data_IF_437932625663
#
_entry.id   IF_437932625663
#
_cell.length_a   1.000
_cell.length_b   1.000
_cell.length_c   1.000
_cell.angle_alpha   90.00
_cell.angle_beta   90.00
_cell.angle_gamma   90.00
#
_symmetry.space_group_name_H-M   'P 1'
#
loop_
_entity.id
_entity.type
_entity.pdbx_description
1 polymer ?
#
# COMPACT_ATOMS: atom_id res chain seq x y z
N UNK A 1 -53.20 11.83 -32.74
CA UNK A 1 -53.18 11.45 -31.68
C UNK A 1 -52.10 10.17 -31.82
N UNK A 2 -50.89 10.54 -30.65
CA UNK A 2 -49.65 9.62 -30.62
C UNK A 2 -49.75 9.16 -29.56
N UNK A 3 -49.57 7.72 -29.67
CA UNK A 3 -50.12 6.59 -28.93
C UNK A 3 -48.54 6.61 -28.19
N UNK A 4 -47.91 6.97 -27.05
CA UNK A 4 -46.53 6.50 -26.61
C UNK A 4 -46.60 5.54 -26.09
N UNK A 5 -46.15 4.59 -25.94
CA UNK A 5 -46.03 3.50 -24.62
C UNK A 5 -45.51 3.92 -23.65
N UNK A 6 -45.94 4.07 -22.64
CA UNK A 6 -45.02 4.14 -21.40
C UNK A 6 -43.90 3.14 -21.49
N UNK A 7 -42.67 3.65 -21.64
CA UNK A 7 -41.47 2.67 -21.36
C UNK A 7 -42.34 2.00 -19.69
N UNK A 8 -42.07 1.32 -19.62
CA UNK A 8 -42.03 0.68 -18.16
C UNK A 8 -40.63 0.56 -17.61
N UNK A 9 -40.35 1.40 -16.34
CA UNK A 9 -39.33 1.69 -15.66
C UNK A 9 -38.89 0.28 -15.51
N UNK A 10 -37.17 0.08 -15.54
CA UNK A 10 -36.75 -1.00 -15.31
C UNK A 10 -36.88 -1.22 -13.88
N UNK A 11 -37.82 -2.85 -12.98
CA UNK A 11 -37.81 -3.07 -11.65
C UNK A 11 -36.69 -2.51 -10.98
N UNK A 12 -36.95 -1.62 -9.96
CA UNK A 12 -35.79 -1.40 -9.25
C UNK A 12 -35.43 -2.98 -8.09
N UNK A 13 -33.65 -3.67 -8.11
CA UNK A 13 -33.71 -4.68 -7.44
C UNK A 13 -32.65 -4.24 -6.49
N UNK A 14 -32.48 -4.57 -4.89
CA UNK A 14 -32.44 -4.20 -3.97
C UNK A 14 -31.14 -5.13 -3.66
N UNK A 15 -29.71 -5.23 -3.97
CA UNK A 15 -28.92 -6.31 -3.54
C UNK A 15 -27.89 -5.44 -2.37
N UNK A 16 -27.92 -6.56 -1.30
CA UNK A 16 -27.41 -6.20 -0.03
C UNK A 16 -26.35 -7.39 0.47
N UNK A 17 -25.19 -7.00 1.19
CA UNK A 17 -24.74 -8.33 1.57
C UNK A 17 -25.40 -9.30 2.36
N UNK A 18 -26.13 -8.67 3.14
CA UNK A 18 -27.23 -9.48 4.44
C UNK A 18 -28.52 -8.76 4.53
N UNK A 19 -29.60 -9.52 4.20
CA UNK A 19 -31.29 -9.30 4.62
C UNK A 19 -31.81 -9.67 5.91
N UNK A 20 -31.86 -9.11 7.06
CA UNK A 20 -32.52 -9.47 8.05
C UNK A 20 -33.68 -9.57 7.48
N UNK A 21 -34.34 -10.51 8.41
CA UNK A 21 -35.75 -10.94 8.70
C UNK A 21 -36.59 -9.99 8.47
N UNK A 22 -36.49 -8.62 9.16
CA UNK A 22 -37.28 -7.28 9.63
C UNK A 22 -37.15 -6.61 8.27
N UNK A 23 -36.00 -6.42 7.42
CA UNK A 23 -35.50 -6.14 6.43
C UNK A 23 -36.42 -6.64 5.17
N UNK A 24 -36.44 -7.77 5.22
CA UNK A 24 -36.98 -8.63 3.93
C UNK A 24 -38.70 -8.57 3.94
N UNK A 25 -39.19 -8.93 5.33
CA UNK A 25 -40.23 -7.84 5.08
C UNK A 25 -41.07 -6.67 5.03
N UNK A 26 -40.08 -5.81 5.49
CA UNK A 26 -40.03 -4.39 4.84
C UNK A 26 -39.96 -4.09 3.45
N UNK A 27 -39.08 -4.84 3.00
CA UNK A 27 -39.06 -4.77 1.58
C UNK A 27 -40.02 -5.71 0.40
N UNK A 28 -40.71 -6.82 1.04
CA UNK A 28 -42.24 -7.36 0.73
C UNK A 28 -43.38 -6.38 0.43
N UNK A 29 -43.59 -5.50 2.45
CA UNK A 29 -44.56 -4.84 2.14
C UNK A 29 -44.65 -3.63 1.08
N UNK A 30 -43.78 -3.01 0.47
CA UNK A 30 -43.08 -1.94 -0.09
C UNK A 30 -42.94 -3.14 -2.16
N UNK A 31 -43.32 -4.10 -1.93
CA UNK A 31 -42.82 -4.88 -3.63
C UNK A 31 -41.63 -4.36 -4.21
N UNK A 32 -40.75 -4.29 -3.05
CA UNK A 32 -39.41 -4.18 -3.67
C UNK A 32 -38.19 -5.20 -3.89
N UNK A 33 -38.17 -5.77 -4.73
CA UNK A 33 -37.48 -7.35 -5.09
C UNK A 33 -36.25 -7.12 -4.37
N UNK A 34 -35.13 -7.95 -3.36
CA UNK A 34 -34.29 -8.28 -3.52
C UNK A 34 -33.68 -9.69 -3.15
N UNK A 35 -32.14 -9.14 -3.21
CA UNK A 35 -31.24 -10.55 -3.28
C UNK A 35 -30.18 -10.27 -2.50
N UNK A 36 -29.68 -11.42 -1.52
CA UNK A 36 -28.90 -11.17 -0.63
C UNK A 36 -27.64 -12.17 -0.85
N UNK A 37 -26.39 -12.43 0.28
CA UNK A 37 -25.21 -12.88 -0.02
C UNK A 37 -25.68 -14.43 0.23
N UNK A 38 -26.23 -14.36 1.33
CA UNK A 38 -26.71 -15.48 2.17
C UNK A 38 -27.81 -16.82 1.43
N UNK A 39 -28.37 -15.72 0.48
CA UNK A 39 -29.62 -16.61 -0.28
C UNK A 39 -30.84 -16.20 0.28
N UNK A 40 -31.16 -14.85 1.06
CA UNK A 40 -32.22 -14.42 1.05
C UNK A 40 -32.72 -13.82 0.01
N UNK A 41 -34.08 -14.07 -0.49
CA UNK A 41 -34.44 -13.63 -1.84
C UNK A 41 -36.03 -13.21 -1.77
N UNK A 42 -36.16 -12.17 -2.47
CA UNK A 42 -38.21 -11.94 -2.59
C UNK A 42 -37.85 -11.08 -4.48
N UNK A 43 -38.62 -11.96 -5.20
CA UNK A 43 -38.65 -11.50 -6.45
C UNK A 43 -39.95 -11.91 -6.87
N UNK A 44 -41.27 -11.32 -7.35
CA UNK A 44 -42.58 -11.41 -7.25
C UNK A 44 -42.75 -10.94 -9.01
N UNK A 45 -42.82 -11.04 -9.94
CA UNK A 45 -43.47 -11.11 -11.81
C UNK A 45 -44.97 -11.70 -12.02
N UNK A 46 -45.38 -12.09 -13.23
CA UNK A 46 -46.48 -12.32 -13.47
C UNK A 46 -46.37 -14.10 -13.35
N UNK A 47 -45.24 -14.54 -13.57
CA UNK A 47 -44.86 -15.97 -13.34
C UNK A 47 -44.18 -16.76 -12.37
N UNK A 48 -43.47 -15.54 -11.96
CA UNK A 48 -42.71 -15.97 -10.52
C UNK A 48 -42.27 -15.62 -9.75
N UNK A 49 -42.74 -15.84 -8.50
CA UNK A 49 -42.22 -15.86 -7.45
C UNK A 49 -41.53 -16.72 -6.43
N UNK A 50 -40.18 -15.65 -5.95
CA UNK A 50 -39.03 -16.60 -4.77
C UNK A 50 -39.91 -15.46 -3.75
N UNK A 51 -39.35 -16.35 -2.45
CA UNK A 51 -39.25 -15.93 -0.96
C UNK A 51 -38.86 -16.25 -0.50
N UNK A 52 -37.24 -16.57 0.42
CA UNK A 52 -36.82 -17.05 0.83
C UNK A 52 -36.03 -15.83 1.99
N UNK A 53 -36.35 -16.36 3.04
CA UNK A 53 -35.72 -15.39 4.19
C UNK A 53 -35.50 -16.17 5.16
N UNK A 54 -34.43 -15.86 6.76
CA UNK A 54 -33.93 -16.83 7.61
C UNK A 54 -33.06 -17.62 7.63
N UNK A 55 -32.20 -17.20 6.38
CA UNK A 55 -30.76 -17.69 5.59
C UNK A 55 -30.05 -16.90 6.77
N UNK A 56 -29.10 -17.79 7.37
CA UNK A 56 -28.43 -17.07 8.52
C UNK A 56 -27.07 -17.15 7.56
N UNK A 57 -26.58 -15.88 8.27
CA UNK A 57 -25.20 -14.99 7.48
C UNK A 57 -24.30 -15.73 7.32
N UNK A 58 -24.06 -16.11 6.61
CA UNK A 58 -22.71 -16.41 6.22
C UNK A 58 -21.46 -15.96 6.60
N UNK A 59 -20.72 -16.25 7.64
CA UNK A 59 -19.41 -15.63 7.82
C UNK A 59 -18.32 -15.38 6.95
N UNK A 60 -18.79 -15.78 5.87
CA UNK A 60 -17.64 -16.08 4.71
C UNK A 60 -18.04 -14.79 3.98
N UNK A 61 -18.60 -14.10 3.69
CA UNK A 61 -19.42 -13.06 2.81
C UNK A 61 -18.62 -11.44 3.43
N UNK A 62 -18.13 -11.43 3.61
CA UNK A 62 -16.56 -10.14 3.62
C UNK A 62 -15.36 -10.97 3.25
N UNK A 63 -14.38 -10.40 2.19
CA UNK A 63 -13.13 -10.31 3.09
C UNK A 63 -13.74 -8.39 2.86
N UNK A 64 -13.53 -8.22 4.01
CA UNK A 64 -13.66 -6.67 4.39
C UNK A 64 -12.04 -6.39 3.71
N UNK A 65 -12.17 -5.80 2.20
CA UNK A 65 -10.95 -5.54 1.91
C UNK A 65 -9.71 -5.29 2.97
N UNK A 66 -8.94 -6.63 3.40
CA UNK A 66 -8.40 -6.73 4.61
C UNK A 66 -7.24 -5.38 4.20
N UNK A 67 -7.34 -4.07 4.97
CA UNK A 67 -6.05 -3.08 4.78
C UNK A 67 -5.01 -3.39 4.76
N UNK A 68 -4.35 -4.66 5.38
CA UNK A 68 -3.55 -4.88 5.71
C UNK A 68 -2.54 -4.42 5.10
N UNK A 69 -2.16 -4.82 3.80
CA UNK A 69 -1.31 -4.01 2.89
C UNK A 69 -0.84 -2.46 2.71
N UNK A 70 -2.52 -2.02 3.20
CA UNK A 70 -2.04 -0.50 3.13
C UNK A 70 -1.84 -0.05 5.10
N UNK A 71 -1.53 -1.04 5.61
CA UNK A 71 -0.79 -0.31 7.02
C UNK A 71 0.50 0.16 7.07
N UNK A 72 1.15 0.86 7.78
CA UNK A 72 2.24 0.71 8.09
C UNK A 72 3.34 -0.68 8.00
N UNK A 73 2.87 -1.43 9.03
CA UNK A 73 3.31 -2.73 8.95
C UNK A 73 3.42 -3.63 7.14
N UNK A 74 2.24 -3.70 6.61
CA UNK A 74 1.55 -4.26 5.67
C UNK A 74 3.09 -3.56 4.68
N UNK A 75 2.78 -1.85 4.32
CA UNK A 75 3.74 -1.94 3.62
C UNK A 75 5.11 -1.90 3.66
N UNK A 76 5.64 -2.18 5.34
CA UNK A 76 7.21 -2.45 4.77
C UNK A 76 7.46 -4.44 4.76
N UNK A 77 5.94 -4.89 4.87
CA UNK A 77 6.24 -6.42 3.76
C UNK A 77 6.46 -5.87 2.27
N UNK A 78 5.16 -5.16 2.25
CA UNK A 78 5.64 -5.23 0.71
C UNK A 78 6.33 -4.39 -0.24
N UNK A 79 7.03 -3.16 0.95
CA UNK A 79 8.61 -2.95 0.00
C UNK A 79 9.50 -3.94 0.17
N UNK A 80 9.54 -5.01 1.17
CA UNK A 80 10.34 -5.82 1.08
C UNK A 80 9.79 -6.56 0.47
N UNK A 81 9.16 -7.51 -0.03
CA UNK A 81 8.97 -7.92 -1.58
C UNK A 81 9.08 -7.54 -2.39
N UNK A 82 9.45 -6.40 -2.90
CA UNK A 82 9.25 -5.68 -4.34
C UNK A 82 10.74 -5.16 -4.25
N UNK A 83 11.20 -5.17 -3.65
CA UNK A 83 13.02 -4.69 -3.92
C UNK A 83 13.49 -6.10 -3.49
N UNK A 84 13.13 -7.03 -2.90
CA UNK A 84 13.29 -9.04 -2.92
C UNK A 84 11.75 -9.70 -3.64
N UNK A 85 11.96 -9.99 -4.57
CA UNK A 85 10.95 -10.77 -4.85
C UNK A 85 10.93 -12.22 -3.95
N UNK A 86 11.98 -12.69 -4.16
CA UNK A 86 12.63 -14.10 -3.46
C UNK A 86 11.81 -14.34 -2.28
N UNK A 87 11.95 -13.34 -1.75
CA UNK A 87 11.20 -13.45 0.07
C UNK A 87 10.05 -13.63 0.27
N UNK A 88 8.59 -13.46 -0.99
CA UNK A 88 7.33 -13.87 -0.74
C UNK A 88 7.66 -15.83 -0.78
N UNK A 89 8.57 -16.47 -0.55
CA UNK A 89 8.98 -17.72 -0.24
C UNK A 89 9.70 -18.12 1.01
N UNK A 90 10.37 -17.26 1.06
CA UNK A 90 11.28 -17.07 2.43
C UNK A 90 10.39 -17.46 3.93
N UNK A 91 11.18 -18.47 4.88
CA UNK A 91 10.97 -18.27 6.34
C UNK A 91 9.27 -16.76 6.70
N UNK A 92 8.49 -16.98 7.70
CA UNK A 92 8.10 -15.94 7.84
C UNK A 92 9.07 -15.35 8.33
N UNK A 93 9.63 -15.78 9.34
CA UNK A 93 10.79 -15.26 10.26
C UNK A 93 11.64 -14.72 9.96
N UNK A 94 12.44 -14.65 8.32
CA UNK A 94 13.27 -14.16 7.84
C UNK A 94 12.12 -13.04 6.76
N UNK A 95 10.89 -13.11 5.91
CA UNK A 95 10.62 -11.95 5.93
C UNK A 95 10.48 -11.02 7.00
N UNK A 96 9.39 -11.49 7.87
CA UNK A 96 9.44 -10.43 8.76
C UNK A 96 10.45 -9.48 9.36
N UNK A 97 11.69 -10.07 9.61
CA UNK A 97 13.16 -9.82 9.73
C UNK A 97 13.49 -8.47 8.97
N UNK A 98 13.68 -9.01 8.15
CA UNK A 98 13.91 -8.13 6.53
C UNK A 98 13.01 -6.73 6.41
N UNK A 99 11.51 -7.32 6.57
CA UNK A 99 10.80 -6.41 6.31
C UNK A 99 10.65 -5.13 7.60
N UNK A 100 11.41 -5.40 9.05
CA UNK A 100 11.21 -5.08 10.34
C UNK A 100 9.87 -5.00 10.80
N UNK A 101 9.73 -6.06 10.95
CA UNK A 101 7.47 -5.87 11.46
C UNK A 101 7.63 -7.52 12.47
N UNK A 102 6.67 -7.37 13.24
CA UNK A 102 6.00 -8.12 14.19
C UNK A 102 6.27 -9.77 13.40
N UNK A 103 6.06 -11.06 13.68
CA UNK A 103 6.14 -12.18 12.94
C UNK A 103 4.66 -12.31 12.20
N UNK A 104 3.84 -11.78 13.55
CA UNK A 104 2.63 -12.20 13.46
C UNK A 104 1.52 -11.49 12.14
N UNK A 105 2.27 -10.48 11.75
CA UNK A 105 1.79 -9.32 10.86
C UNK A 105 2.11 -9.98 8.86
N UNK A 106 2.86 -11.30 8.78
CA UNK A 106 3.02 -11.73 7.73
C UNK A 106 2.25 -12.50 7.11
N UNK A 107 1.06 -13.43 7.86
CA UNK A 107 0.83 -14.37 7.78
C UNK A 107 -0.90 -13.71 6.94
N UNK A 108 -1.27 -12.50 7.57
CA UNK A 108 -2.22 -11.63 7.50
C UNK A 108 -2.01 -10.35 6.17
N UNK A 109 -0.75 -10.24 5.59
CA UNK A 109 -0.63 -9.67 4.45
C UNK A 109 -0.55 -10.74 3.43
N UNK A 110 -0.11 -11.93 3.59
CA UNK A 110 0.11 -12.87 2.03
C UNK A 110 -0.97 -13.50 2.30
N UNK A 111 -2.42 -13.37 3.27
CA UNK A 111 -3.64 -14.31 3.11
C UNK A 111 -4.52 -12.82 2.22
N UNK A 112 -4.14 -11.80 2.14
CA UNK A 112 -4.64 -10.25 1.77
C UNK A 112 -3.98 -10.23 0.29
N UNK A 113 -2.78 -10.50 -0.11
CA UNK A 113 -2.24 -10.65 -1.14
C UNK A 113 -2.89 -12.15 -2.29
N UNK A 114 -3.07 -12.89 -1.55
CA UNK A 114 -3.50 -14.14 -2.22
C UNK A 114 -4.91 -14.02 -2.28
N UNK A 115 -5.84 -13.66 -1.83
CA UNK A 115 -7.35 -13.13 -1.73
C UNK A 115 -7.56 -11.92 -2.66
N UNK A 116 -6.79 -11.16 -3.11
CA UNK A 116 -6.94 -9.87 -3.90
C UNK A 116 -5.93 -10.57 -5.01
N UNK A 117 -5.72 -11.60 -5.63
CA UNK A 117 -5.11 -12.56 -6.37
C UNK A 117 -4.02 -11.46 -7.32
N UNK A 118 -3.52 -10.50 -6.04
CA UNK A 118 -1.87 -10.09 -6.30
C UNK A 118 -0.59 -11.04 -6.44
N UNK A 119 -0.67 -12.24 -5.44
CA UNK A 119 0.19 -13.47 -5.42
C UNK A 119 -0.78 -14.64 -5.99
N UNK A 120 -0.37 -15.77 -6.65
CA UNK A 120 -0.71 -17.06 -6.70
C UNK A 120 0.65 -17.98 -5.66
N UNK A 121 -0.22 -19.04 -4.82
CA UNK A 121 0.39 -20.04 -4.11
C UNK A 121 0.00 -21.21 -5.47
N UNK A 122 1.57 -22.07 -5.12
CA UNK A 122 1.41 -23.25 -6.30
C UNK A 122 1.76 -24.49 -5.17
N UNK A 123 1.60 -25.87 -5.81
CA UNK A 123 2.68 -27.02 -5.01
C UNK A 123 1.77 -27.40 -3.90
N UNK A 124 1.86 -28.83 -3.52
CA UNK A 124 0.90 -29.35 -2.67
C UNK A 124 1.49 -29.60 -1.23
N UNK A 125 3.12 -30.03 -1.38
CA UNK A 125 3.75 -30.25 -0.15
C UNK A 125 4.92 -29.00 0.30
N UNK A 126 5.45 -28.37 -0.79
CA UNK A 126 6.14 -27.04 -0.47
C UNK A 126 5.16 -25.82 -0.95
N UNK A 127 4.36 -25.33 -0.64
CA UNK A 127 3.82 -24.06 -1.22
C UNK A 127 4.55 -23.29 -1.48
N UNK A 128 4.50 -23.03 -3.35
CA UNK A 128 5.58 -21.94 -3.70
C UNK A 128 4.67 -20.46 -4.14
N UNK A 129 4.94 -19.64 -4.11
CA UNK A 129 4.02 -18.39 -4.37
C UNK A 129 4.69 -17.21 -4.91
N UNK A 130 4.52 -16.95 -6.31
CA UNK A 130 4.72 -15.92 -7.37
C UNK A 130 3.83 -14.86 -6.80
N UNK A 131 4.20 -12.98 -7.08
CA UNK A 131 3.48 -12.10 -7.89
C UNK A 131 3.03 -12.03 -9.35
N UNK A 132 1.77 -12.04 -9.08
CA UNK A 132 1.15 -12.21 -10.14
C UNK A 132 0.83 -10.68 -11.13
N UNK A 133 0.81 -9.58 -10.33
CA UNK A 133 0.90 -7.88 -10.76
C UNK A 133 1.76 -7.11 -9.87
N UNK A 134 3.11 -7.30 -10.16
CA UNK A 134 4.09 -6.62 -9.33
C UNK A 134 3.94 -4.97 -9.95
N UNK A 135 3.34 -5.17 -11.13
CA UNK A 135 3.33 -3.68 -11.42
C UNK A 135 2.11 -2.72 -10.75
N UNK A 136 0.94 -3.72 -10.18
CA UNK A 136 -0.33 -2.86 -9.64
C UNK A 136 0.33 -3.41 -8.11
N UNK A 137 0.76 -4.03 -7.60
CA UNK A 137 1.65 -4.08 -6.72
C UNK A 137 2.42 -3.06 -5.94
N UNK A 138 3.63 -2.23 -6.96
CA UNK A 138 4.05 -1.25 -6.97
C UNK A 138 3.64 -0.37 -7.03
N UNK A 139 2.43 0.29 -7.74
CA UNK A 139 1.33 1.41 -7.91
C UNK A 139 0.81 1.54 -6.60
N UNK A 140 0.13 0.48 -5.74
CA UNK A 140 -0.37 0.45 -4.82
C UNK A 140 0.59 0.87 -3.23
N UNK A 141 1.45 0.45 -3.61
CA UNK A 141 2.84 0.70 -2.40
C UNK A 141 3.11 2.18 -2.82
N UNK A 142 3.49 2.61 -3.92
CA UNK A 142 3.31 4.42 -4.61
C UNK A 142 2.63 5.37 -3.56
N UNK A 143 1.27 4.67 -3.77
CA UNK A 143 0.24 5.42 -3.83
C UNK A 143 -0.30 5.41 -1.88
N UNK A 144 0.65 4.46 -1.64
CA UNK A 144 -0.11 4.31 0.31
C UNK A 144 1.44 4.91 0.94
N UNK A 145 2.18 4.27 0.62
CA UNK A 145 3.57 4.73 1.43
C UNK A 145 3.43 6.32 1.66
N UNK A 146 2.90 7.85 0.77
CA UNK A 146 3.18 9.11 1.25
C UNK A 146 1.84 9.32 2.58
N UNK A 147 1.36 8.98 2.55
CA UNK A 147 -0.26 8.86 3.10
C UNK A 147 -0.03 8.40 4.73
N UNK A 148 0.68 6.79 4.07
CA UNK A 148 0.98 5.56 5.79
C UNK A 148 2.15 5.44 6.08
N UNK A 149 3.21 5.58 5.23
CA UNK A 149 4.47 4.52 6.00
C UNK A 149 5.14 5.56 6.81
N UNK A 150 5.71 6.93 5.53
CA UNK A 150 6.18 8.25 5.59
C UNK A 150 5.66 8.34 6.64
N UNK A 151 4.94 9.43 6.90
CA UNK A 151 4.44 9.89 7.98
C UNK A 151 5.22 9.67 9.45
N UNK A 152 5.11 8.16 9.57
CA UNK A 152 5.84 7.34 10.88
C UNK A 152 6.85 7.29 10.74
N UNK A 153 7.90 8.39 9.91
CA UNK A 153 9.59 7.89 9.56
C UNK A 153 9.99 8.95 10.39
N UNK A 154 9.47 10.09 11.37
CA UNK A 154 10.19 10.79 12.29
C UNK A 154 10.46 12.11 11.08
N UNK A 155 9.71 12.73 10.25
CA UNK A 155 10.36 13.61 8.66
C UNK A 155 10.47 14.64 10.04
N UNK A 156 12.00 15.10 9.82
CA UNK A 156 12.74 16.53 10.11
C UNK A 156 13.37 17.42 9.21
N UNK A 157 13.18 18.91 8.87
CA UNK A 157 13.69 19.80 8.52
C UNK A 157 14.49 20.10 8.79
N UNK A 158 15.95 20.47 8.29
CA UNK A 158 17.10 21.27 8.55
C UNK A 158 17.53 21.78 7.34
N UNK A 159 18.69 23.01 7.44
CA UNK A 159 18.99 23.55 6.47
C UNK A 159 20.59 23.64 6.84
N UNK A 160 21.40 23.49 6.03
CA UNK A 160 22.98 23.55 5.47
C UNK A 160 23.58 25.18 5.52
N UNK A 161 24.37 25.41 5.96
CA UNK A 161 25.63 26.70 5.50
C UNK A 161 25.39 26.79 4.24
N UNK A 162 25.85 25.94 3.66
CA UNK A 162 26.65 25.59 1.88
C UNK A 162 25.54 24.47 1.47
N UNK A 163 24.65 24.56 0.36
CA UNK A 163 23.92 23.20 -0.25
C UNK A 163 24.87 22.10 -0.61
N UNK A 164 26.44 22.72 -1.55
CA UNK A 164 27.20 21.79 -2.02
C UNK A 164 27.57 20.79 -1.73
N UNK A 165 28.03 20.93 -0.08
CA UNK A 165 28.17 19.12 0.77
C UNK A 165 27.38 18.27 0.13
N UNK A 166 25.99 18.55 -0.34
CA UNK A 166 25.11 17.26 -0.77
C UNK A 166 25.54 16.39 -1.72
N UNK A 167 26.15 17.54 -2.78
CA UNK A 167 26.67 17.01 -4.10
C UNK A 167 27.80 16.05 -4.30
N UNK A 168 28.89 15.76 -2.68
CA UNK A 168 29.82 15.01 -3.09
C UNK A 168 30.05 14.19 -2.04
N UNK A 169 28.80 14.20 -1.23
CA UNK A 169 28.86 13.75 0.22
C UNK A 169 28.38 12.03 0.13
N UNK A 170 29.60 11.22 0.62
CA UNK A 170 29.26 9.48 1.22
C UNK A 170 28.49 9.84 2.09
N UNK A 171 27.30 8.93 2.51
CA UNK A 171 26.45 8.83 3.54
C UNK A 171 26.25 7.63 4.18
N UNK A 172 27.49 6.41 3.57
CA UNK A 172 27.89 5.44 3.92
C UNK A 172 28.55 5.79 5.53
N UNK A 173 29.37 6.29 5.92
CA UNK A 173 30.09 6.44 7.07
C UNK A 173 29.06 6.74 8.45
N UNK A 174 27.75 7.64 7.77
CA UNK A 174 26.99 8.00 9.08
C UNK A 174 25.60 7.18 8.58
N UNK A 175 25.67 5.77 8.44
CA UNK A 175 24.46 4.72 8.17
C UNK A 175 23.13 5.69 7.74
N UNK A 176 23.65 6.39 6.29
CA UNK A 176 22.66 6.92 6.29
C UNK A 176 22.35 6.95 4.52
N UNK A 177 21.46 6.53 4.28
CA UNK A 177 21.26 6.79 2.59
C UNK A 177 20.28 7.94 1.79
N UNK A 178 20.84 8.63 0.79
CA UNK A 178 20.32 9.71 -0.48
C UNK A 178 18.99 8.73 -0.54
N UNK A 179 17.98 9.85 -0.44
CA UNK A 179 16.32 9.52 -1.34
C UNK A 179 15.99 10.24 -2.16
N UNK A 180 14.82 10.46 -2.45
CA UNK A 180 14.25 11.70 -3.29
C UNK A 180 15.22 12.05 -4.45
N UNK A 181 15.17 13.10 -4.99
CA UNK A 181 15.88 13.51 -5.87
C UNK A 181 17.15 13.53 -6.15
N UNK A 182 17.73 13.40 -4.97
CA UNK A 182 19.34 13.09 -5.14
C UNK A 182 19.32 11.67 -5.42
N UNK A 183 18.74 10.50 -4.75
CA UNK A 183 18.89 9.42 -5.28
C UNK A 183 18.70 8.85 -6.95
N UNK A 184 17.51 9.83 -6.98
CA UNK A 184 17.22 9.71 -8.67
C UNK A 184 18.53 10.38 -9.45
N UNK A 185 18.77 11.23 -9.08
CA UNK A 185 20.21 11.75 -9.56
C UNK A 185 21.22 10.63 -10.18
N UNK A 186 21.47 10.29 -8.51
CA UNK A 186 22.75 9.20 -8.52
C UNK A 186 22.57 8.01 -9.52
N UNK A 187 21.41 7.62 -9.70
CA UNK A 187 20.24 6.43 -10.28
C UNK A 187 20.49 6.46 -11.54
N UNK A 188 20.17 7.55 -12.17
CA UNK A 188 19.77 7.99 -13.13
C UNK A 188 20.81 8.97 -13.88
N UNK A 189 21.16 10.12 -13.60
CA UNK A 189 21.88 11.37 -14.14
C UNK A 189 21.35 11.77 -14.39
N UNK A 190 19.83 12.17 -14.50
CA UNK A 190 19.11 13.23 -14.97
C UNK A 190 18.13 14.26 -14.45
N UNK A 191 18.85 14.34 -13.52
CA UNK A 191 17.36 15.56 -12.65
C UNK A 191 18.74 16.37 -11.84
N UNK A 192 18.80 17.63 -11.85
CA UNK A 192 19.07 18.61 -10.74
C UNK A 192 18.38 18.51 -9.73
N UNK A 193 18.80 17.89 -8.30
CA UNK A 193 18.24 18.17 -7.26
C UNK A 193 17.82 19.25 -6.73
N UNK A 194 16.39 19.48 -5.79
CA UNK A 194 16.61 20.87 -5.24
C UNK A 194 16.01 20.61 -4.19
N UNK A 195 15.41 19.42 -3.58
CA UNK A 195 15.29 19.09 -2.34
C UNK A 195 15.92 17.66 -1.99
N UNK A 196 16.53 18.04 -0.35
CA UNK A 196 17.59 16.76 -0.13
C UNK A 196 16.50 15.91 0.79
N UNK A 197 17.03 14.87 0.65
CA UNK A 197 15.83 13.54 1.45
C UNK A 197 17.08 12.84 1.89
N UNK A 198 17.17 12.52 2.78
CA UNK A 198 18.36 11.71 3.57
C UNK A 198 17.40 10.71 4.61
N UNK A 199 17.84 9.10 4.29
CA UNK A 199 17.04 8.47 5.67
C UNK A 199 18.51 7.60 6.59
N UNK A 200 18.50 8.05 7.57
CA UNK A 200 19.02 6.97 8.59
C UNK A 200 18.67 5.57 9.51
N UNK A 201 19.20 4.82 9.19
CA UNK A 201 19.27 3.93 10.48
C UNK A 201 19.62 3.85 11.92
N UNK A 202 20.41 4.85 12.28
CA UNK A 202 20.50 4.86 13.66
C UNK A 202 20.42 6.64 13.56
N UNK A 203 20.98 7.54 15.14
CA UNK A 203 20.73 8.91 15.19
C UNK A 203 21.49 9.80 14.29
N UNK A 204 20.57 10.79 13.50
CA UNK A 204 21.42 11.49 12.79
C UNK A 204 22.18 12.34 13.36
N UNK A 205 22.45 12.76 14.43
CA UNK A 205 23.66 13.67 15.48
C UNK A 205 24.82 13.42 15.42
N UNK A 206 25.46 12.38 14.30
CA UNK A 206 26.77 12.29 13.91
C UNK A 206 26.82 13.58 12.53
N UNK A 207 25.49 12.83 11.34
CA UNK A 207 25.39 13.71 9.95
C UNK A 207 25.32 15.23 10.67
N UNK A 208 24.59 15.66 11.37
CA UNK A 208 23.97 16.87 11.83
C UNK A 208 25.26 17.80 12.22
N UNK A 209 26.02 17.03 13.20
CA UNK A 209 27.76 18.19 13.62
C UNK A 209 28.21 18.08 12.39
N UNK A 210 28.46 16.86 11.65
CA UNK A 210 29.60 17.14 10.46
C UNK A 210 29.05 17.89 9.42
N UNK A 211 28.01 18.07 8.96
CA UNK A 211 27.65 18.97 8.17
C UNK A 211 26.64 20.12 8.77
N UNK A 212 26.96 20.71 9.84
CA UNK A 212 26.82 22.04 10.71
C UNK A 212 25.08 21.95 10.18
N UNK A 213 24.09 20.86 10.42
CA UNK A 213 22.66 21.02 9.81
C UNK A 213 21.74 21.85 10.92
N UNK A 214 21.19 22.61 10.12
CA UNK A 214 20.35 23.58 11.68
C UNK A 214 19.07 23.21 11.62
N UNK A 215 17.97 23.19 12.37
CA UNK A 215 16.83 22.64 12.39
C UNK A 215 15.83 23.84 11.68
N UNK A 216 15.16 24.00 10.51
CA UNK A 216 14.44 24.69 9.96
C UNK A 216 13.44 24.08 9.48
N UNK A 217 12.23 24.48 9.45
CA UNK A 217 11.05 24.07 9.08
C UNK A 217 10.70 24.33 7.75
N UNK A 218 11.49 25.70 7.06
CA UNK A 218 11.29 26.12 6.02
C UNK A 218 13.16 25.21 5.08
N UNK A 219 13.30 24.28 5.91
CA UNK A 219 14.73 23.62 5.31
C UNK A 219 14.93 22.85 4.15
N UNK A 220 15.61 22.92 3.07
CA UNK A 220 15.63 22.37 1.89
C UNK A 220 16.70 21.02 1.85
N UNK A 221 16.64 20.47 3.31
CA UNK A 221 16.91 19.29 4.00
C UNK A 221 15.87 18.18 4.54
N UNK A 222 15.32 17.14 4.05
CA UNK A 222 14.48 16.30 5.09
C UNK A 222 15.13 15.53 5.21
N UNK A 223 15.51 14.83 6.49
CA UNK A 223 15.76 13.48 7.56
C UNK A 223 14.51 12.71 8.14
N UNK A 224 14.85 11.60 7.82
CA UNK A 224 13.55 10.45 7.80
C UNK A 224 14.37 9.33 8.70
N UNK A 225 14.02 8.66 9.31
CA UNK A 225 14.65 7.22 9.98
C UNK A 225 13.99 6.08 8.67
N UNK A 226 15.30 5.37 8.37
CA UNK A 226 15.02 4.81 7.80
C UNK A 226 14.01 3.03 8.17
N UNK A 227 13.19 2.78 7.12
CA UNK A 227 12.71 1.54 7.67
C UNK A 227 12.62 0.01 7.47
N UNK A 228 13.63 -0.15 6.14
CA UNK A 228 13.88 -1.07 5.26
C UNK A 228 15.48 -1.90 6.26
N UNK A 229 15.69 -3.08 5.51
CA UNK A 229 16.93 -3.54 6.32
C UNK A 229 17.63 -3.52 4.85
N UNK A 230 19.05 -3.10 5.49
CA UNK A 230 20.43 -3.11 4.68
C UNK A 230 20.86 -3.30 3.14
N UNK A 231 20.15 -5.08 3.71
CA UNK A 231 20.32 -6.02 2.38
C UNK A 231 19.45 -5.72 1.43
N UNK A 232 18.28 -5.19 1.47
CA UNK A 232 17.12 -4.69 0.60
C UNK A 232 17.75 -3.39 -0.49
N UNK A 233 18.90 -2.79 -0.13
CA UNK A 233 19.86 -1.83 -0.72
C UNK A 233 20.51 -2.45 -2.23
N UNK A 234 20.20 -1.89 -3.52
CA UNK A 234 20.84 -2.86 -4.15
C UNK A 234 21.42 -1.27 -4.81
N UNK A 235 22.74 -1.81 -5.56
CA UNK A 235 23.76 -0.61 -6.56
C UNK A 235 24.70 0.20 -5.47
N UNK A 236 24.21 1.60 -5.74
CA UNK A 236 24.90 2.42 -4.76
C UNK A 236 24.86 2.58 -3.27
N UNK A 237 26.12 2.45 -2.80
CA UNK A 237 25.74 1.94 -1.34
C UNK A 237 25.38 2.87 -0.37
N UNK A 238 25.27 4.20 -0.93
CA UNK A 238 24.51 5.34 -0.31
C UNK A 238 23.55 6.14 -0.97
N UNK A 239 22.31 4.93 -1.45
CA UNK A 239 21.25 5.31 -2.07
C UNK A 239 20.12 4.24 -1.65
N UNK A 240 19.04 5.28 -1.71
CA UNK A 240 17.75 4.23 -0.80
C UNK A 240 17.64 3.07 -2.15
N UNK A 241 16.78 1.70 -1.89
CA UNK A 241 15.92 1.26 -3.11
C UNK A 241 15.82 1.98 -4.35
N UNK A 242 15.55 1.48 -5.03
CA UNK A 242 15.23 2.61 -6.13
C UNK A 242 13.72 2.48 -6.39
N UNK A 243 12.61 1.87 -5.99
CA UNK A 243 11.14 1.85 -5.93
C UNK A 243 10.82 3.03 -4.48
N UNK A 244 11.80 3.12 -3.51
CA UNK A 244 11.60 4.30 -2.55
C UNK A 244 12.20 5.60 -3.21
N UNK A 245 13.26 5.75 -3.91
CA UNK A 245 13.82 6.79 -4.51
C UNK A 245 12.39 7.33 -5.63
N UNK A 246 11.85 6.40 -6.09
CA UNK A 246 10.67 6.86 -7.02
C UNK A 246 9.46 7.12 -6.43
N UNK A 247 9.06 6.75 -5.21
CA UNK A 247 8.19 6.86 -4.32
C UNK A 247 8.30 8.36 -3.94
N UNK A 248 9.82 8.51 -3.48
CA UNK A 248 9.72 9.71 -2.89
C UNK A 248 9.57 10.88 -4.11
N UNK A 249 10.04 10.48 -5.40
CA UNK A 249 9.94 11.33 -6.77
C UNK A 249 8.38 11.90 -6.66
N UNK A 250 7.55 11.09 -6.56
CA UNK A 250 6.62 10.72 -7.05
C UNK A 250 5.39 11.94 -5.50
N UNK A 251 5.96 11.70 -4.68
CA UNK A 251 5.55 12.44 -3.47
C UNK A 251 5.80 14.12 -3.59
N UNK A 252 7.30 14.51 -4.46
CA UNK A 252 7.09 15.98 -4.45
C UNK A 252 6.33 16.37 -5.12
N UNK A 253 5.25 17.20 -5.43
CA UNK A 253 4.50 17.71 -6.04
C UNK A 253 5.45 19.20 -7.08
N UNK A 254 6.33 18.86 -7.50
CA UNK A 254 7.17 19.38 -8.65
C UNK A 254 7.13 18.67 -10.07
N UNK A 255 6.52 20.03 -10.83
CA UNK A 255 6.00 19.82 -12.24
C UNK A 255 7.09 19.00 -12.94
N UNK A 256 8.17 18.78 -12.69
CA UNK A 256 9.41 18.54 -13.66
C UNK A 256 9.33 16.87 -13.17
N UNK A 257 9.07 16.39 -12.42
CA UNK A 257 8.87 14.65 -11.99
C UNK A 257 7.57 13.96 -13.04
#
# INVERSE_FOLDING_TARGET
KALWPREQQPRLLFVAPYITDYLAEKCREIELPFLDTAGNAYLEDDDLFVFVTGQKRTTDLAPLHTNRTKTTAGLRVLFAILCRPPLLNAPYRELATTAKVALGTIGPVIKDLETRKLIATFGTTLPKRRLLDAKALLEEWVTFYPATLRPKLQPRRFRAQNREWAQQTDLTPFGAYWGGEVAADRLTHYLKPEMLTVYTLHNPTKLITEFRLRADVNGDLEILNAFWDQTLTTGTADVVPPILAYADLMTTTDARN
#
